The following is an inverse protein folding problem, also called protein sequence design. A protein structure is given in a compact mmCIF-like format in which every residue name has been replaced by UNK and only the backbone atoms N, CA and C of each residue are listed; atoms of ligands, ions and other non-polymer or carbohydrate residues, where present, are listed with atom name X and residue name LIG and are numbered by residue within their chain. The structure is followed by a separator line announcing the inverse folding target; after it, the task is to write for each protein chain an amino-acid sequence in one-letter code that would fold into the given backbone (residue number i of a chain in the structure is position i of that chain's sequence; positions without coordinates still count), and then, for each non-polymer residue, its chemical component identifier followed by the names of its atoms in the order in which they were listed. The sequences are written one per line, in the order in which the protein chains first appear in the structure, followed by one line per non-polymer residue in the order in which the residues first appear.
data_IF_285849400916
#
_entry.id   IF_285849400916
#
_cell.length_a   1.000
_cell.length_b   1.000
_cell.length_c   1.000
_cell.angle_alpha   90.00
_cell.angle_beta   90.00
_cell.angle_gamma   90.00
#
_symmetry.space_group_name_H-M   'P 1'
#
loop_
_entity.id
_entity.type
_entity.pdbx_description
1 polymer ?
#
# COMPACT_ATOMS: atom_id res chain seq x y z
N UNK A 1 -10.70 -5.71 -7.40
CA UNK A 1 -9.74 -4.14 -7.95
C UNK A 1 -10.72 -3.30 -8.08
N UNK A 2 -10.61 -1.57 -7.85
CA UNK A 2 -11.33 -0.42 -7.50
C UNK A 2 -11.59 0.14 -8.61
N UNK A 3 -11.14 -0.44 -9.64
CA UNK A 3 -11.37 0.01 -11.43
C UNK A 3 -12.81 0.00 -12.08
N UNK A 4 -13.28 -1.50 -11.30
CA UNK A 4 -14.60 -1.63 -11.30
C UNK A 4 -15.56 -0.36 -11.51
N UNK A 5 -15.24 0.22 -10.40
CA UNK A 5 -15.66 1.54 -9.94
C UNK A 5 -15.37 2.63 -10.18
N UNK A 6 -14.22 2.70 -11.42
CA UNK A 6 -13.64 4.25 -11.57
C UNK A 6 -13.21 5.18 -9.82
N UNK A 7 -12.87 4.05 -10.03
CA UNK A 7 -12.03 4.98 -8.30
C UNK A 7 -10.06 5.01 -8.48
N UNK A 8 -9.27 5.46 -8.33
CA UNK A 8 -8.03 5.36 -8.40
C UNK A 8 -7.39 6.32 -7.41
N UNK A 9 -6.41 5.94 -7.05
CA UNK A 9 -4.97 6.60 -5.96
C UNK A 9 -4.82 8.10 -6.25
N UNK A 10 -4.81 8.86 -5.17
CA UNK A 10 -4.59 10.43 -5.10
C UNK A 10 -3.31 10.53 -6.46
N UNK A 11 -2.84 9.88 -7.19
CA UNK A 11 -1.77 10.26 -7.83
C UNK A 11 -2.73 9.29 -9.74
N UNK A 12 -3.52 9.10 -9.28
CA UNK A 12 -4.58 8.28 -10.49
C UNK A 12 -4.04 7.29 -10.71
N UNK A 13 -3.27 6.08 -10.01
CA UNK A 13 -2.85 4.92 -10.31
C UNK A 13 -4.20 4.06 -9.89
N UNK A 14 -3.99 2.57 -10.55
CA UNK A 14 -4.92 1.65 -9.77
C UNK A 14 -3.98 0.44 -10.38
N UNK A 15 -3.79 -0.41 -9.27
CA UNK A 15 -3.12 -1.97 -9.28
C UNK A 15 -3.90 -2.78 -8.66
N UNK A 16 -3.49 -3.98 -9.23
CA UNK A 16 -4.02 -5.18 -8.50
C UNK A 16 -4.48 -5.31 -6.87
N UNK A 17 -3.66 -5.21 -6.39
CA UNK A 17 -3.76 -5.25 -4.63
C UNK A 17 -4.84 -3.85 -4.53
N UNK A 18 -5.15 -3.17 -4.93
CA UNK A 18 -6.07 -1.71 -4.88
C UNK A 18 -7.65 -2.27 -4.99
N UNK A 19 -7.99 -2.25 -4.18
CA UNK A 19 -9.33 -3.17 -3.81
C UNK A 19 -10.38 -1.65 -3.58
N UNK A 20 -11.75 -2.53 -4.04
CA UNK A 20 -13.08 -1.90 -3.22
C UNK A 20 -14.04 -2.99 -3.25
N UNK A 21 -14.93 -2.77 -2.20
CA UNK A 21 -16.13 -3.95 -2.22
C UNK A 21 -17.19 -3.18 -1.62
N UNK A 22 -18.38 -3.44 -1.94
CA UNK A 22 -19.44 -2.22 -1.55
C UNK A 22 -19.66 -3.06 -0.20
N UNK A 23 -20.28 -2.31 0.98
CA UNK A 23 -20.76 -2.82 2.10
C UNK A 23 -22.22 -3.25 2.07
N UNK A 24 -22.81 -2.90 1.18
CA UNK A 24 -24.15 -3.25 1.07
C UNK A 24 -24.78 -3.01 -0.48
N UNK A 25 -25.69 -3.45 -1.32
CA UNK A 25 -25.62 -3.40 -2.95
C UNK A 25 -26.03 -2.23 -3.17
N UNK A 26 -25.31 -1.50 -4.13
CA UNK A 26 -25.16 -0.08 -4.68
C UNK A 26 -24.63 1.06 -3.51
N UNK A 27 -23.63 0.55 -2.56
CA UNK A 27 -23.43 1.40 -2.02
C UNK A 27 -21.95 2.48 -2.35
N UNK A 28 -21.42 1.86 -3.63
CA UNK A 28 -20.57 2.63 -4.89
C UNK A 28 -20.97 3.21 -5.91
N UNK A 29 -22.39 2.96 -6.11
CA UNK A 29 -23.30 3.14 -7.02
C UNK A 29 -23.30 4.90 -7.46
N UNK A 30 -22.33 5.41 -8.28
CA UNK A 30 -22.30 6.56 -8.85
C UNK A 30 -20.77 7.28 -8.13
N UNK A 31 -20.22 6.50 -7.31
CA UNK A 31 -18.86 6.94 -6.49
C UNK A 31 -17.71 6.89 -7.54
N UNK A 32 -16.91 7.63 -8.03
CA UNK A 32 -15.60 7.54 -9.04
C UNK A 32 -14.70 8.92 -8.39
N UNK A 33 -13.74 8.17 -8.98
CA UNK A 33 -12.99 9.66 -9.02
C UNK A 33 -11.08 9.04 -8.12
N UNK A 34 -10.71 9.83 -7.38
CA UNK A 34 -9.91 9.85 -6.67
C UNK A 34 -9.54 9.25 -5.36
N UNK A 35 -9.23 8.81 -4.55
CA UNK A 35 -9.42 8.09 -3.01
C UNK A 35 -7.98 8.76 -2.70
N UNK A 36 -8.55 10.05 -1.15
CA UNK A 36 -7.29 10.32 -0.61
C UNK A 36 -7.29 9.60 0.78
N UNK A 37 -6.12 9.11 1.08
CA UNK A 37 -5.67 8.65 2.35
C UNK A 37 -5.84 9.90 3.76
N UNK A 38 -6.12 9.43 4.77
CA UNK A 38 -6.25 10.55 6.03
C UNK A 38 -4.61 10.94 6.43
N UNK A 39 -4.27 12.17 6.79
CA UNK A 39 -2.69 12.36 6.67
C UNK A 39 -2.08 11.84 8.11
N UNK A 40 -2.81 11.38 8.41
CA UNK A 40 -2.33 10.26 9.74
C UNK A 40 -1.72 8.90 9.34
N UNK A 41 -2.03 8.40 7.91
CA UNK A 41 -1.49 7.32 6.71
C UNK A 41 0.04 8.03 6.24
N UNK A 42 0.13 9.15 6.27
CA UNK A 42 0.90 9.68 5.45
C UNK A 42 2.24 10.14 6.27
N UNK A 43 3.60 9.35 5.98
CA UNK A 43 4.94 9.57 7.17
C UNK A 43 6.27 10.43 6.47
N UNK A 44 6.80 11.16 6.87
CA UNK A 44 7.67 11.68 6.40
C UNK A 44 8.78 10.89 6.07
N UNK A 45 9.91 10.98 4.66
CA UNK A 45 10.78 10.00 5.23
C UNK A 45 11.85 9.65 6.15
N UNK A 46 11.78 11.18 7.01
CA UNK A 46 13.30 11.31 8.21
C UNK A 46 12.30 10.50 9.13
N UNK A 47 10.81 10.24 9.71
CA UNK A 47 10.28 9.91 10.46
C UNK A 47 10.56 8.39 10.13
N UNK A 48 10.70 7.93 9.10
CA UNK A 48 10.64 6.11 8.93
C UNK A 48 11.89 5.74 8.94
N UNK A 49 13.18 6.61 9.20
CA UNK A 49 14.51 6.50 9.15
C UNK A 49 15.21 6.73 10.19
N UNK A 50 13.79 6.96 11.16
CA UNK A 50 14.48 7.49 12.83
C UNK A 50 13.55 5.91 13.14
N UNK A 51 12.58 5.68 12.94
CA UNK A 51 12.11 4.31 13.06
C UNK A 51 12.97 3.47 13.28
N UNK A 52 13.35 3.19 11.69
CA UNK A 52 14.45 2.12 11.01
C UNK A 52 15.74 1.97 12.30
N UNK A 53 16.12 3.16 12.90
CA UNK A 53 17.40 2.92 13.71
C UNK A 53 16.91 2.18 14.94
N UNK A 54 15.37 2.17 15.45
CA UNK A 54 15.15 1.56 16.71
C UNK A 54 15.35 -0.17 16.18
N UNK A 55 15.29 -0.77 14.60
CA UNK A 55 15.44 -2.22 14.55
C UNK A 55 16.65 -2.50 15.11
N UNK A 56 17.04 -3.66 15.84
CA UNK A 56 18.41 -3.95 15.90
C UNK A 56 18.96 -4.82 14.51
N UNK A 57 20.42 -4.50 13.99
CA UNK A 57 20.74 -4.37 13.14
C UNK A 57 20.76 -5.87 12.63
N UNK A 58 20.70 -6.43 11.45
CA UNK A 58 20.64 -7.79 11.46
C UNK A 58 21.74 -8.17 10.58
N UNK A 59 22.13 -9.26 11.64
CA UNK A 59 23.66 -10.00 10.80
C UNK A 59 23.04 -10.45 9.64
N UNK A 60 23.62 -10.47 8.42
CA UNK A 60 23.50 -11.38 7.02
C UNK A 60 23.89 -12.85 7.77
N UNK A 61 22.65 -13.20 7.96
CA UNK A 61 23.07 -15.01 7.79
C UNK A 61 23.72 -15.69 6.97
N UNK A 62 24.01 -16.88 7.36
CA UNK A 62 24.38 -18.12 5.67
C UNK A 62 23.22 -18.28 4.98
N UNK A 63 22.83 -17.96 3.70
CA UNK A 63 22.23 -18.40 2.76
C UNK A 63 21.40 -19.42 2.76
N UNK A 64 20.39 -19.40 3.17
CA UNK A 64 19.43 -20.71 3.69
C UNK A 64 19.01 -21.20 2.41
N UNK A 65 19.55 -21.05 1.20
CA UNK A 65 19.55 -21.53 -0.17
C UNK A 65 20.78 -21.63 -0.60
N UNK A 66 21.07 -22.67 -1.11
CA UNK A 66 22.08 -22.76 -2.06
C UNK A 66 21.73 -23.13 -3.50
N UNK A 67 22.11 -21.80 -4.13
CA UNK A 67 21.88 -21.66 -6.02
C UNK A 67 22.98 -22.97 -6.51
N UNK A 68 22.35 -23.64 -7.35
CA UNK A 68 23.76 -24.43 -8.17
C UNK A 68 24.43 -23.77 -9.26
N UNK A 69 25.69 -23.48 -8.85
CA UNK A 69 26.28 -22.78 -9.76
C UNK A 69 26.44 -23.48 -11.55
#
# INVERSE_FOLDING_TARGET
NAQKYSISTHDNQNFDPFMALELYPGSLAGITGRFFEDPGFVTADAHLEEFEKLFPVKEKGEPRIILPG
#
